data_IF_223115229738
#
_entry.id   IF_223115229738
#
_cell.length_a   1.000
_cell.length_b   1.000
_cell.length_c   1.000
_cell.angle_alpha   90.00
_cell.angle_beta   90.00
_cell.angle_gamma   90.00
#
_symmetry.space_group_name_H-M   'P 1'
#
loop_
_entity.id
_entity.type
_entity.pdbx_description
1 polymer ?
#
# COMPACT_ATOMS: atom_id res chain seq x y z
N UNK A 1 -8.34 -5.04 7.41
CA UNK A 1 -9.15 -6.04 7.78
C UNK A 1 -8.05 -5.98 8.97
N UNK A 2 -9.23 -5.78 10.32
CA UNK A 2 -8.13 -6.70 11.44
C UNK A 2 -8.03 -8.39 11.29
N UNK A 3 -6.42 -8.64 11.81
CA UNK A 3 -6.73 -10.16 12.31
C UNK A 3 -7.45 -10.53 13.25
N UNK A 4 -7.73 -11.66 13.17
CA UNK A 4 -8.10 -12.71 14.25
C UNK A 4 -6.85 -12.94 15.20
N UNK A 5 -7.21 -12.43 16.71
CA UNK A 5 -6.41 -12.89 17.80
C UNK A 5 -5.81 -14.40 17.33
N UNK A 6 -4.44 -14.47 17.87
CA UNK A 6 -3.36 -13.34 18.35
C UNK A 6 -2.46 -11.97 17.97
N UNK A 7 -3.10 -12.54 16.40
CA UNK A 7 -2.23 -11.77 15.19
C UNK A 7 -2.73 -9.83 15.01
N UNK A 8 -3.54 -9.32 15.69
CA UNK A 8 -4.20 -8.17 15.72
C UNK A 8 -3.29 -7.11 15.55
N UNK A 9 -2.01 -6.92 15.71
CA UNK A 9 -0.95 -6.31 15.48
C UNK A 9 -0.31 -5.82 13.86
N UNK A 10 -0.64 -7.02 13.31
CA UNK A 10 -0.47 -7.29 12.01
C UNK A 10 -1.07 -6.12 11.20
N UNK A 11 -0.55 -4.80 10.20
CA UNK A 11 -1.43 -4.20 9.39
C UNK A 11 -0.51 -3.78 8.38
N UNK A 12 -1.37 -3.90 6.99
CA UNK A 12 -0.66 -2.94 5.87
C UNK A 12 0.41 -1.83 5.94
N UNK A 13 1.50 -1.37 6.07
CA UNK A 13 2.36 -0.12 6.55
C UNK A 13 2.34 0.68 4.83
N UNK A 14 2.23 1.70 5.23
CA UNK A 14 2.83 2.56 3.81
C UNK A 14 4.05 3.69 4.96
N UNK A 15 4.74 3.72 3.84
CA UNK A 15 6.05 4.78 4.60
C UNK A 15 6.12 5.80 3.38
N UNK A 16 5.82 7.18 3.56
CA UNK A 16 5.78 8.08 3.10
C UNK A 16 7.14 9.03 3.33
N UNK A 17 7.94 9.31 2.46
CA UNK A 17 9.23 10.39 2.89
C UNK A 17 9.34 11.37 1.74
N UNK A 18 9.17 12.28 2.10
CA UNK A 18 9.37 13.55 1.31
C UNK A 18 10.82 13.77 0.67
N UNK A 19 11.26 13.90 -0.45
CA UNK A 19 12.31 14.27 -0.93
C UNK A 19 12.91 15.54 -1.63
N UNK A 20 11.70 16.66 -1.45
CA UNK A 20 11.81 17.75 -2.07
C UNK A 20 10.86 17.90 -3.67
N UNK A 21 11.01 19.18 -4.46
CA UNK A 21 10.73 19.31 -5.68
C UNK A 21 9.70 18.83 -6.19
N UNK A 22 8.66 18.61 -5.51
CA UNK A 22 7.21 17.66 -6.03
C UNK A 22 7.54 16.57 -5.87
N UNK A 23 8.44 15.08 -5.43
CA UNK A 23 8.62 14.09 -5.18
C UNK A 23 8.20 13.39 -3.87
N UNK A 24 7.85 12.19 -4.15
CA UNK A 24 7.97 11.82 -2.68
C UNK A 24 8.50 10.09 -2.71
N UNK A 25 9.10 9.65 -1.82
CA UNK A 25 9.52 7.93 -1.83
C UNK A 25 8.23 7.26 -0.99
N UNK A 26 7.99 6.21 -1.70
CA UNK A 26 6.97 5.48 -1.46
C UNK A 26 7.47 4.32 -1.36
N UNK A 27 6.58 3.60 -0.04
CA UNK A 27 7.07 2.00 0.41
C UNK A 27 5.59 1.15 1.43
N UNK A 28 5.64 0.32 0.49
CA UNK A 28 3.99 -0.75 1.41
C UNK A 28 4.85 -1.68 1.33
N UNK A 29 4.76 -2.25 2.43
CA UNK A 29 4.61 -3.43 3.18
C UNK A 29 3.31 -4.41 3.50
N UNK A 30 2.29 -5.11 2.45
CA UNK A 30 1.61 -5.13 2.56
C UNK A 30 1.32 -7.05 3.09
N UNK A 31 0.10 -7.03 3.19
CA UNK A 31 -0.85 -8.70 3.60
C UNK A 31 -1.64 -9.07 3.64
N UNK A 32 -1.90 -9.89 3.04
CA UNK A 32 -3.35 -10.38 2.62
C UNK A 32 -3.56 -11.99 3.60
N UNK A 33 -4.32 -11.91 4.40
CA UNK A 33 -4.32 -13.21 5.40
C UNK A 33 -5.74 -13.65 4.31
N UNK A 34 -5.74 -15.36 5.08
CA UNK A 34 -6.69 -16.24 4.37
C UNK A 34 -6.43 -17.52 5.18
N UNK A 35 -7.59 -18.29 5.09
CA UNK A 35 -7.34 -19.71 6.22
C UNK A 35 -7.24 -20.71 5.12
N UNK A 36 -5.98 -21.37 5.21
CA UNK A 36 -6.41 -22.80 4.79
C UNK A 36 -6.47 -24.30 5.75
N UNK A 37 -7.46 -25.24 5.66
CA UNK A 37 -7.69 -26.40 6.96
C UNK A 37 -7.90 -25.31 7.91
N UNK A 38 -8.16 -24.33 8.47
CA UNK A 38 -8.69 -24.30 9.82
C UNK A 38 -7.58 -23.22 10.54
N UNK A 39 -5.90 -23.23 9.45
CA UNK A 39 -4.92 -22.29 9.76
C UNK A 39 -5.12 -21.16 9.19
N UNK A 40 -4.49 -20.31 10.01
CA UNK A 40 -4.21 -18.49 9.72
C UNK A 40 -2.84 -18.61 8.35
N UNK A 41 -3.12 -18.18 7.14
CA UNK A 41 -1.83 -18.26 6.30
C UNK A 41 -2.27 -16.66 5.82
N UNK A 42 -0.73 -15.88 5.52
CA UNK A 42 -0.23 -14.77 4.85
C UNK A 42 0.16 -14.79 3.61
N UNK A 43 -0.32 -14.15 2.27
CA UNK A 43 0.61 -13.67 1.20
C UNK A 43 1.09 -12.20 1.86
N UNK A 44 2.19 -11.98 1.47
CA UNK A 44 2.52 -10.88 1.40
C UNK A 44 3.70 -10.07 0.33
N UNK A 45 3.88 -8.58 -0.02
CA UNK A 45 3.63 -8.12 -0.86
C UNK A 45 4.38 -6.78 -0.73
N UNK A 46 5.90 -6.06 -1.50
CA UNK A 46 6.73 -4.89 -0.99
C UNK A 46 6.82 -4.38 -2.36
N UNK A 47 6.55 -3.30 -2.29
CA UNK A 47 6.44 -2.01 -3.68
C UNK A 47 7.29 -0.67 -3.02
N UNK A 48 8.11 -0.43 -3.62
CA UNK A 48 8.74 0.70 -3.17
C UNK A 48 9.44 1.49 -3.77
N UNK A 49 9.07 3.13 -4.43
CA UNK A 49 9.17 3.61 -5.54
C UNK A 49 9.48 5.28 -5.58
N UNK A 50 9.44 6.08 -6.36
CA UNK A 50 9.20 7.68 -6.64
C UNK A 50 7.84 7.81 -6.85
N UNK A 51 7.19 8.52 -5.62
CA UNK A 51 6.01 8.94 -6.18
C UNK A 51 6.28 10.45 -6.85
N UNK A 52 5.17 10.82 -7.78
CA UNK A 52 5.24 12.59 -8.15
C UNK A 52 3.79 12.93 -7.37
N UNK A 53 4.32 14.17 -6.64
CA UNK A 53 3.35 15.02 -5.97
C UNK A 53 2.58 16.31 -6.03
N UNK A 54 1.13 16.02 -6.16
CA UNK A 54 1.14 17.91 -6.87
C UNK A 54 -0.16 18.22 -5.78
N UNK A 55 -0.17 19.12 -5.30
CA UNK A 55 -1.32 19.49 -4.37
C UNK A 55 -1.69 18.50 -3.52
N UNK A 56 -2.46 17.60 -3.42
CA UNK A 56 -2.81 16.33 -2.19
C UNK A 56 -2.73 15.21 -2.90
N UNK A 57 -2.41 15.21 -4.26
CA UNK A 57 -2.11 13.55 -4.56
C UNK A 57 -1.20 13.66 -5.20
N UNK A 58 -0.79 12.47 -4.80
CA UNK A 58 0.86 11.90 -5.23
C UNK A 58 0.23 10.33 -6.30
N UNK A 59 1.21 10.00 -7.31
CA UNK A 59 0.66 9.02 -8.26
C UNK A 59 2.27 8.68 -8.25
N UNK A 60 1.98 7.42 -8.43
CA UNK A 60 3.28 6.27 -8.69
C UNK A 60 3.03 5.23 -9.93
N UNK A 61 3.97 5.35 -10.83
CA UNK A 61 3.39 4.42 -11.87
C UNK A 61 4.25 3.25 -12.37
N UNK A 62 3.94 1.77 -12.51
CA UNK A 62 5.05 1.46 -13.04
C UNK A 62 4.84 0.25 -14.37
N UNK A 63 5.45 0.09 -14.82
CA UNK A 63 5.55 -1.07 -16.11
C UNK A 63 6.05 -2.38 -15.61
N UNK A 64 6.85 -2.27 -14.82
CA UNK A 64 7.69 -3.47 -14.42
C UNK A 64 7.13 -4.86 -15.08
N UNK A 65 6.11 -5.00 -13.77
CA UNK A 65 5.31 -6.28 -14.32
C UNK A 65 4.11 -6.99 -15.26
N UNK A 66 3.19 -5.10 -15.10
CA UNK A 66 2.54 -4.99 -16.01
C UNK A 66 1.71 -3.41 -15.71
N UNK A 67 0.82 -2.70 -16.03
CA UNK A 67 0.41 -1.44 -16.13
C UNK A 67 -0.60 -1.36 -14.98
N UNK A 68 0.79 -0.71 -13.70
CA UNK A 68 -0.15 -0.49 -12.24
C UNK A 68 0.40 0.86 -12.21
N UNK A 69 -0.78 1.44 -11.66
CA UNK A 69 -1.07 2.93 -10.94
C UNK A 69 -1.67 3.20 -9.53
N UNK A 70 -0.67 3.67 -8.75
CA UNK A 70 -0.96 3.60 -7.06
C UNK A 70 -1.20 5.52 -7.10
N UNK A 71 -2.51 5.68 -6.65
CA UNK A 71 -2.62 7.09 -6.60
C UNK A 71 -2.83 7.13 -5.18
N UNK A 72 -2.35 8.05 -4.21
CA UNK A 72 -2.14 8.18 -2.63
C UNK A 72 -2.73 9.83 -2.41
N UNK A 73 -3.69 9.60 -1.98
CA UNK A 73 -4.73 11.34 -1.95
C UNK A 73 -5.14 11.58 -0.34
N UNK A 74 -3.94 12.53 0.12
CA UNK A 74 -3.51 13.13 1.58
C UNK A 74 -5.39 13.86 1.76
N UNK A 75 -6.08 12.78 2.37
CA UNK A 75 -7.09 13.54 2.52
C UNK A 75 -7.43 15.02 3.42
N UNK A 76 -6.44 14.27 4.69
CA UNK A 76 -6.79 15.58 5.85
C UNK A 76 -5.30 14.72 6.99
N UNK A 77 -4.42 16.01 7.28
CA UNK A 77 -3.59 15.76 8.48
C UNK A 77 -3.77 14.05 8.74
N UNK A 78 -3.06 13.28 8.65
CA UNK A 78 -2.72 11.85 8.98
C UNK A 78 -3.22 10.76 8.62
N UNK A 79 -4.13 10.87 7.40
CA UNK A 79 -5.26 10.08 6.84
C UNK A 79 -4.98 10.51 5.32
N UNK A 80 -4.59 9.14 4.67
CA UNK A 80 -4.50 8.96 3.47
C UNK A 80 -5.39 7.86 2.95
N UNK A 81 -5.94 8.09 1.51
CA UNK A 81 -6.30 7.26 0.79
C UNK A 81 -6.12 6.69 -0.38
N UNK A 82 -5.32 5.05 -0.40
CA UNK A 82 -4.64 4.67 -1.60
C UNK A 82 -5.68 4.22 -2.67
N UNK A 83 -5.18 4.14 -3.90
CA UNK A 83 -6.36 3.50 -4.99
C UNK A 83 -5.12 3.14 -5.88
N UNK A 84 -5.36 1.62 -5.93
CA UNK A 84 -4.79 0.74 -7.27
C UNK A 84 -5.39 0.63 -8.50
N UNK A 85 -4.73 0.93 -9.74
CA UNK A 85 -5.26 0.59 -10.78
C UNK A 85 -4.18 -0.54 -11.48
N UNK A 86 -4.51 -1.34 -11.54
CA UNK A 86 -3.75 -2.91 -12.21
C UNK A 86 -4.44 -3.65 -11.15
N UNK A 87 -4.03 -5.04 -11.68
CA UNK A 87 -4.18 -6.38 -11.15
C UNK A 87 -2.96 -6.55 -9.65
N UNK A 88 -3.24 -7.04 -8.63
CA UNK A 88 -2.08 -7.82 -7.98
C UNK A 88 -0.77 -7.85 -8.70
N UNK A 89 -1.10 -8.47 -9.60
CA UNK A 89 0.39 -9.29 -10.60
C UNK A 89 0.99 -7.83 -11.47
N UNK A 90 -0.10 -7.21 -11.77
CA UNK A 90 0.59 -5.93 -12.62
C UNK A 90 1.25 -5.10 -11.48
N UNK A 91 0.53 -4.84 -10.45
CA UNK A 91 1.73 -4.30 -9.34
C UNK A 91 2.74 -4.61 -8.68
N UNK A 92 3.54 -6.27 -9.06
CA UNK A 92 4.01 -6.84 -8.58
C UNK A 92 3.51 -7.52 -7.18
N UNK A 93 2.93 -7.01 -6.38
CA UNK A 93 2.26 -7.79 -5.01
C UNK A 93 2.06 -9.26 -5.55
N UNK A 94 1.31 -9.57 -6.29
CA UNK A 94 0.26 -11.03 -6.70
C UNK A 94 -0.17 -11.70 -4.89
N UNK A 95 -0.64 -12.56 -5.68
CA UNK A 95 -1.59 -13.85 -4.64
C UNK A 95 -2.88 -12.94 -3.94
N UNK A 96 -3.40 -12.02 -3.92
CA UNK A 96 -4.57 -11.01 -3.66
C UNK A 96 -4.08 -9.96 -2.88
N UNK A 97 -2.83 -9.59 -2.84
CA UNK A 97 -2.13 -8.57 -1.97
C UNK A 97 -1.96 -6.95 -3.02
N UNK A 98 -3.41 -6.56 -2.38
CA UNK A 98 -3.44 -4.91 -2.82
C UNK A 98 -3.11 -3.70 -2.12
N UNK A 99 -3.01 -2.52 -2.96
CA UNK A 99 -2.31 -1.16 -1.94
C UNK A 99 -3.64 -0.58 -1.50
N UNK A 100 -4.96 -0.66 -2.06
CA UNK A 100 -6.17 -0.05 -1.59
C UNK A 100 -6.40 -0.11 -0.08
N UNK A 101 -7.00 1.20 0.15
CA UNK A 101 -7.53 1.02 1.78
C UNK A 101 -7.59 2.62 1.59
N UNK A 102 -7.58 2.62 3.51
CA UNK A 102 -7.38 3.89 3.78
C UNK A 102 -6.22 4.04 5.14
N UNK A 103 -5.18 4.63 5.14
CA UNK A 103 -3.82 4.29 6.10
C UNK A 103 -4.19 5.93 7.02
N UNK A 104 -3.58 5.42 8.05
CA UNK A 104 -4.06 6.08 9.23
C UNK A 104 -2.32 6.19 9.99
N UNK A 105 -1.82 7.60 10.05
CA UNK A 105 -0.76 8.14 10.62
C UNK A 105 -0.51 7.28 11.95
N UNK A 106 0.42 6.69 11.98
CA UNK A 106 0.28 6.11 13.74
C UNK A 106 1.18 7.28 14.17
N UNK A 107 0.79 7.70 15.65
CA UNK A 107 1.25 8.90 16.27
C UNK A 107 2.77 7.54 16.53
N UNK A 108 4.00 8.35 16.99
CA UNK A 108 4.87 7.78 17.46
C UNK A 108 4.93 8.18 19.22
#
# INVERSE_FOLDING_TARGET
MPFPAPHKDITNTLSVHALGGGKIKISFELIYPYMVNGELQANTGELSGIANIKGDTAIYTSTEFGQCSITITFNKPGVVTVNQEGSDADCGFGHNVYANGTYYKRQK
#
